data_IF_792672237280
#
_entry.id   IF_792672237280
#
_cell.length_a   1.000
_cell.length_b   1.000
_cell.length_c   1.000
_cell.angle_alpha   90.00
_cell.angle_beta   90.00
_cell.angle_gamma   90.00
#
_symmetry.space_group_name_H-M   'P 1'
#
loop_
_entity.id
_entity.type
_entity.pdbx_description
1 polymer ?
#
# COMPACT_ATOMS: atom_id res chain seq x y z
N UNK A 1 18.88 3.54 4.83
CA UNK A 1 17.25 3.60 4.17
C UNK A 1 17.15 4.23 3.27
N UNK A 2 16.58 3.25 2.09
CA UNK A 2 15.84 4.21 1.02
C UNK A 2 15.30 4.93 0.73
N UNK A 3 15.50 6.09 0.44
CA UNK A 3 14.51 7.67 0.19
C UNK A 3 13.47 7.27 -0.14
N UNK A 4 12.97 6.16 -1.58
CA UNK A 4 11.82 5.90 -1.86
C UNK A 4 11.00 5.72 -1.04
N UNK A 5 11.47 5.00 -0.41
CA UNK A 5 10.58 3.62 0.61
C UNK A 5 10.37 4.62 1.74
N UNK A 6 11.45 5.74 2.41
CA UNK A 6 11.07 6.74 3.37
C UNK A 6 9.66 7.56 2.80
N UNK A 7 9.92 8.31 1.68
CA UNK A 7 8.92 9.18 1.32
C UNK A 7 7.61 8.51 1.17
N UNK A 8 7.40 6.89 1.02
CA UNK A 8 6.52 6.19 0.84
C UNK A 8 5.74 6.43 2.17
N UNK A 9 6.43 6.42 3.21
CA UNK A 9 6.12 6.12 4.76
C UNK A 9 5.49 7.55 5.30
N UNK A 10 6.29 8.39 4.60
CA UNK A 10 5.52 9.81 4.91
C UNK A 10 4.04 10.50 4.04
N UNK A 11 4.32 9.91 3.25
CA UNK A 11 3.19 9.88 2.31
C UNK A 11 2.04 9.23 2.75
N UNK A 12 2.10 8.14 3.62
CA UNK A 12 1.24 7.14 4.07
C UNK A 12 0.67 7.96 5.37
N UNK A 13 1.63 8.27 6.24
CA UNK A 13 1.57 9.15 7.50
C UNK A 13 0.51 9.93 7.21
N UNK A 14 1.60 10.77 6.49
CA UNK A 14 0.18 12.49 5.88
C UNK A 14 -1.14 12.07 5.85
N UNK A 15 -1.39 10.73 4.70
CA UNK A 15 -2.78 10.67 4.20
C UNK A 15 -3.22 9.95 5.45
N UNK A 16 -2.95 9.33 6.40
CA UNK A 16 -3.62 8.59 7.57
C UNK A 16 -4.03 10.08 8.35
N UNK A 17 -3.01 10.69 8.51
CA UNK A 17 -4.07 12.01 9.76
C UNK A 17 -4.83 12.82 9.13
N UNK A 18 -4.88 13.01 7.63
CA UNK A 18 -5.62 13.68 7.03
C UNK A 18 -6.85 13.18 7.30
N UNK A 19 -7.39 12.01 6.51
CA UNK A 19 -8.05 11.14 7.30
C UNK A 19 -8.87 11.12 8.46
N UNK A 20 -7.70 10.61 9.32
CA UNK A 20 -8.15 10.71 10.37
C UNK A 20 -9.19 11.70 11.06
N UNK A 21 -9.13 12.95 10.34
CA UNK A 21 -9.68 14.69 10.94
C UNK A 21 -10.74 14.70 9.32
N UNK A 22 -10.99 13.25 8.81
CA UNK A 22 -12.59 13.72 8.12
C UNK A 22 -12.44 13.63 6.99
N UNK A 23 -10.87 14.01 6.15
CA UNK A 23 -11.41 14.20 4.92
C UNK A 23 -11.07 12.83 4.33
N UNK A 24 -11.60 12.83 2.97
CA UNK A 24 -12.03 11.87 2.12
C UNK A 24 -11.41 11.87 0.80
N UNK A 25 -10.95 13.27 -0.13
CA UNK A 25 -11.07 13.04 -1.24
C UNK A 25 -9.51 12.93 -1.41
N UNK A 26 -8.88 11.57 -1.68
CA UNK A 26 -7.91 11.20 -2.20
C UNK A 26 -6.69 11.96 -2.66
N UNK A 27 -7.91 12.06 -3.78
CA UNK A 27 -6.77 12.58 -5.31
C UNK A 27 -6.19 13.99 -4.57
N UNK A 28 -6.63 15.01 -4.06
CA UNK A 28 -6.65 16.17 -3.68
C UNK A 28 -5.39 15.76 -2.28
N UNK A 29 -5.60 14.87 -1.51
CA UNK A 29 -4.43 14.42 -0.34
C UNK A 29 -3.96 14.36 -1.66
N UNK A 30 -3.64 13.20 -1.89
CA UNK A 30 -2.02 13.19 -2.86
C UNK A 30 -1.59 13.80 -3.21
N UNK A 31 -2.61 15.03 -4.07
CA UNK A 31 -1.72 16.72 -5.07
C UNK A 31 -0.96 17.27 -3.83
N UNK A 32 -1.98 17.36 -2.63
CA UNK A 32 -0.76 18.45 -1.65
C UNK A 32 0.22 17.70 -1.65
N UNK A 33 0.65 16.33 -1.34
CA UNK A 33 1.48 15.98 -0.52
C UNK A 33 2.45 15.69 -1.45
N UNK A 34 2.47 15.81 -2.84
CA UNK A 34 3.11 15.62 -3.92
C UNK A 34 4.01 17.27 -3.86
N UNK A 35 3.49 18.18 -3.84
CA UNK A 35 3.46 19.43 -4.02
C UNK A 35 5.22 19.74 -2.89
N UNK A 36 4.73 19.03 -1.64
CA UNK A 36 5.58 18.94 -0.47
C UNK A 36 7.22 17.92 -1.14
N UNK A 37 6.68 16.91 -1.40
CA UNK A 37 8.22 15.66 -1.99
C UNK A 37 8.55 17.18 -3.15
N UNK A 38 7.89 17.57 -3.99
CA UNK A 38 8.43 18.34 -5.45
C UNK A 38 9.73 19.20 -4.49
N UNK A 39 9.20 20.15 -3.49
CA UNK A 39 9.69 21.42 -2.74
C UNK A 39 10.72 20.52 -2.11
N UNK A 40 10.72 19.65 -1.44
CA UNK A 40 12.00 18.92 -0.70
C UNK A 40 13.15 18.63 -2.02
N UNK A 41 13.09 17.95 -2.97
CA UNK A 41 14.05 18.13 -3.91
C UNK A 41 15.18 16.87 -3.35
N UNK A 42 14.59 15.79 -2.76
CA UNK A 42 15.08 14.51 -3.08
C UNK A 42 15.19 13.32 -3.78
N UNK A 43 13.72 13.55 -4.60
CA UNK A 43 13.84 12.46 -5.38
C UNK A 43 13.54 13.14 -6.90
N UNK A 44 14.11 12.72 -7.77
CA UNK A 44 13.68 12.30 -9.73
C UNK A 44 12.00 12.65 -9.38
N UNK A 45 11.75 13.23 -10.70
CA UNK A 45 10.38 13.47 -10.78
C UNK A 45 10.09 11.74 -10.88
N UNK A 46 10.87 11.10 -12.00
CA UNK A 46 10.16 9.68 -11.59
C UNK A 46 10.19 8.74 -10.42
N UNK A 47 10.75 9.16 -9.31
CA UNK A 47 10.87 8.39 -8.03
C UNK A 47 9.69 9.34 -7.80
N UNK A 48 9.07 10.47 -7.71
CA UNK A 48 7.86 10.93 -6.98
C UNK A 48 7.05 10.14 -7.86
N UNK A 49 6.68 10.18 -8.97
CA UNK A 49 5.53 9.40 -9.97
C UNK A 49 5.30 8.37 -9.01
N UNK A 50 6.42 7.06 -9.04
CA UNK A 50 6.87 6.20 -8.85
C UNK A 50 5.78 5.55 -6.95
N UNK A 51 6.34 6.97 -6.31
CA UNK A 51 6.07 6.56 -4.86
C UNK A 51 4.54 6.62 -4.97
N UNK A 52 4.17 8.17 -5.70
CA UNK A 52 2.57 8.30 -5.48
C UNK A 52 1.80 7.08 -5.93
N UNK A 53 2.28 6.63 -7.58
CA UNK A 53 1.20 5.23 -7.78
C UNK A 53 1.55 4.46 -6.82
N UNK A 54 2.58 3.84 -6.20
CA UNK A 54 2.62 2.96 -5.19
C UNK A 54 1.78 3.03 -4.08
N UNK A 55 1.86 4.49 -3.98
CA UNK A 55 0.56 4.89 -2.18
C UNK A 55 -1.02 4.47 -2.71
N UNK A 56 -0.97 4.85 -3.82
CA UNK A 56 -2.36 4.98 -4.19
C UNK A 56 -2.87 3.14 -4.37
N UNK A 57 -2.15 2.63 -5.14
CA UNK A 57 -2.20 1.44 -5.73
C UNK A 57 -2.78 0.20 -4.16
N UNK A 58 -1.51 0.84 -3.23
CA UNK A 58 -1.37 -0.17 -2.39
C UNK A 58 -2.27 0.27 -1.21
N UNK A 59 -2.86 1.39 -1.03
CA UNK A 59 -4.31 2.00 -0.05
C UNK A 59 -5.57 1.25 -0.88
N UNK A 60 -5.08 1.47 -2.11
CA UNK A 60 -6.97 0.50 -2.50
C UNK A 60 -6.53 -1.45 -2.15
N UNK A 61 -5.17 -1.67 -2.35
CA UNK A 61 -5.03 -2.81 -1.74
C UNK A 61 -5.49 -3.25 -0.37
N UNK A 62 -5.12 -1.75 0.86
CA UNK A 62 -5.51 -2.35 1.85
C UNK A 62 -7.17 -2.43 2.15
N UNK A 63 -7.36 -0.67 1.64
CA UNK A 63 -8.60 -0.86 2.00
C UNK A 63 -9.66 -2.52 1.42
N UNK A 64 -9.68 -2.95 0.08
CA UNK A 64 -9.78 -3.96 -0.13
C UNK A 64 -9.70 -5.35 0.52
N UNK A 65 -8.77 -5.18 1.36
CA UNK A 65 -7.87 -6.80 2.54
C UNK A 65 -9.01 -6.21 3.33
N UNK A 66 -9.21 -4.88 4.15
CA UNK A 66 -9.25 -4.72 5.31
C UNK A 66 -11.27 -5.20 5.38
N UNK A 67 -11.72 -4.57 4.15
CA UNK A 67 -12.98 -4.85 3.97
C UNK A 67 -13.51 -6.35 4.02
N UNK A 68 -12.82 -7.31 3.23
CA UNK A 68 -12.63 -8.89 2.80
C UNK A 68 -12.75 -9.50 4.48
N UNK A 69 -11.45 -8.85 5.78
CA UNK A 69 -10.92 -9.25 6.67
C UNK A 69 -12.13 -9.13 7.52
N UNK A 70 -12.97 -7.91 7.14
CA UNK A 70 -13.97 -7.59 8.46
C UNK A 70 -15.44 -8.78 8.23
N UNK A 71 -15.24 -9.40 7.22
CA UNK A 71 -16.52 -10.04 7.37
C UNK A 71 -15.85 -11.00 7.67
N UNK A 72 -14.87 -12.06 7.98
CA UNK A 72 -14.26 -13.06 9.04
C UNK A 72 -13.47 -12.17 10.32
N UNK A 73 -14.65 -13.00 10.74
CA UNK A 73 -13.87 -12.49 12.87
C UNK A 73 -13.14 -12.62 13.06
N UNK A 74 -12.06 -12.54 13.64
CA UNK A 74 -11.49 -13.13 14.09
C UNK A 74 -10.01 -12.45 14.06
N UNK A 75 -9.27 -12.68 13.87
CA UNK A 75 -8.52 -13.39 13.46
C UNK A 75 -8.14 -13.23 12.30
N UNK A 76 -8.16 -12.13 11.20
CA UNK A 76 -7.94 -12.53 9.85
C UNK A 76 -6.43 -12.84 9.70
N UNK A 77 -6.06 -13.35 8.44
CA UNK A 77 -4.41 -13.12 7.98
C UNK A 77 -4.46 -11.71 7.82
N UNK A 78 -5.13 -11.54 7.40
CA UNK A 78 -4.44 -9.68 6.68
C UNK A 78 -4.03 -8.97 8.03
N UNK A 79 -5.07 -9.28 9.08
CA UNK A 79 -5.17 -8.18 10.12
C UNK A 79 -3.66 -8.98 11.16
N UNK A 80 -3.01 -10.20 11.15
CA UNK A 80 -2.34 -10.61 11.65
C UNK A 80 -0.99 -10.14 11.07
N UNK A 81 -1.30 -10.04 9.52
CA UNK A 81 0.32 -9.60 8.98
C UNK A 81 0.58 -7.95 8.98
N UNK A 82 -0.43 -7.15 9.42
CA UNK A 82 0.05 -5.82 9.02
C UNK A 82 -0.11 -5.27 10.59
N UNK A 83 -0.14 -6.64 11.80
CA UNK A 83 0.17 -6.19 13.01
C UNK A 83 1.53 -5.51 12.97
N UNK A 84 1.56 -4.32 13.94
CA UNK A 84 3.23 -3.52 14.32
C UNK A 84 3.56 -2.85 12.82
N UNK A 85 2.76 -3.11 12.07
CA UNK A 85 3.15 -2.17 10.52
C UNK A 85 2.37 -0.91 10.30
N UNK A 86 2.97 0.19 9.49
CA UNK A 86 2.54 1.36 9.56
C UNK A 86 0.38 1.12 9.22
N UNK A 87 0.68 -0.01 8.47
CA UNK A 87 -0.93 -0.73 7.76
C UNK A 87 -1.69 -0.29 9.21
N UNK A 88 -0.98 -0.80 10.35
CA UNK A 88 -2.46 -1.06 11.30
C UNK A 88 -2.46 0.13 12.37
N UNK A 89 -1.81 1.35 11.91
CA UNK A 89 -2.45 2.57 12.42
C UNK A 89 -3.85 2.87 11.82
N UNK A 90 -3.69 2.60 10.19
CA UNK A 90 -4.70 3.46 9.02
C UNK A 90 -5.51 1.80 9.59
N UNK A 91 -5.81 0.87 9.71
CA UNK A 91 -6.59 0.10 10.52
C UNK A 91 -7.26 0.75 11.79
N UNK A 92 -6.56 1.25 12.75
CA UNK A 92 -6.98 1.66 13.97
C UNK A 92 -8.02 2.94 13.28
N UNK A 93 -7.36 3.58 12.42
CA UNK A 93 -8.44 5.06 11.64
C UNK A 93 -9.75 4.49 11.43
N UNK A 94 -9.16 3.88 10.39
CA UNK A 94 -10.82 2.89 9.73
C UNK A 94 -11.77 2.75 10.96
N UNK A 95 -11.60 1.79 12.07
CA UNK A 95 -12.38 1.16 13.23
C UNK A 95 -12.85 2.95 13.66
N UNK A 96 -11.88 3.57 14.36
CA UNK A 96 -12.37 4.88 14.89
C UNK A 96 -13.11 5.27 14.09
N UNK A 97 -12.92 5.99 12.93
CA UNK A 97 -13.60 7.09 12.51
C UNK A 97 -14.63 6.41 11.74
N UNK A 98 -15.04 5.28 11.29
CA UNK A 98 -15.88 4.45 10.75
C UNK A 98 -15.92 4.67 9.48
N UNK A 99 -14.63 5.15 9.10
CA UNK A 99 -14.07 5.35 7.50
C UNK A 99 -14.93 4.31 6.84
N UNK A 100 -15.78 4.83 5.47
CA UNK A 100 -15.66 3.62 4.48
C UNK A 100 -15.33 3.39 3.24
N UNK A 101 -14.31 2.60 2.71
CA UNK A 101 -13.14 2.99 1.57
C UNK A 101 -13.47 2.92 0.41
N UNK A 102 -15.10 2.57 0.24
CA UNK A 102 -15.94 2.55 -0.81
C UNK A 102 -16.16 3.94 -1.05
N UNK A 103 -16.09 4.81 0.03
CA UNK A 103 -16.10 6.38 -0.59
C UNK A 103 -14.97 7.05 -0.55
N UNK A 104 -14.10 6.42 -0.60
CA UNK A 104 -12.47 7.19 -1.18
C UNK A 104 -12.49 5.93 -2.25
N UNK A 105 -12.43 5.16 -2.51
CA UNK A 105 -12.49 4.38 -3.95
C UNK A 105 -13.50 3.80 -4.44
N UNK A 106 -13.97 4.30 -5.52
CA UNK A 106 -15.04 4.48 -6.38
C UNK A 106 -15.09 2.47 -6.67
N UNK A 107 -13.78 1.84 -7.04
CA UNK A 107 -13.48 0.18 -7.62
C UNK A 107 -12.30 0.35 -6.96
N UNK A 108 -12.20 -1.50 -5.93
CA UNK A 108 -11.49 -1.34 -5.45
C UNK A 108 -11.34 -3.08 -6.14
N UNK A 109 -11.49 -3.37 -7.18
CA UNK A 109 -11.16 -4.52 -7.97
C UNK A 109 -9.93 -4.32 -9.11
N UNK A 110 -8.92 -4.34 -7.86
CA UNK A 110 -7.71 -3.70 -8.70
C UNK A 110 -7.03 -5.39 -9.15
N UNK A 111 -6.50 -5.77 -10.04
CA UNK A 111 -5.71 -6.88 -10.38
C UNK A 111 -3.95 -5.96 -10.88
N UNK A 112 -2.98 -6.37 -10.22
CA UNK A 112 -1.90 -6.09 -10.98
C UNK A 112 -1.12 -7.01 -10.62
N UNK A 113 -0.15 -6.49 -12.02
CA UNK A 113 1.32 -7.18 -11.67
C UNK A 113 2.33 -6.49 -11.46
N UNK A 114 3.05 -6.82 -10.72
CA UNK A 114 3.99 -6.14 -9.84
C UNK A 114 5.63 -6.28 -10.73
N UNK A 115 6.30 -5.18 -10.42
CA UNK A 115 7.67 -5.38 -12.08
C UNK A 115 8.87 -5.61 -10.46
N UNK A 116 9.70 -5.91 -10.70
CA UNK A 116 10.88 -5.62 -9.60
C UNK A 116 11.56 -4.35 -9.88
N UNK A 117 12.01 -3.78 -8.86
CA UNK A 117 12.12 -2.45 -8.89
C UNK A 117 11.21 -1.25 -8.39
N UNK A 118 10.12 -1.27 -8.52
CA UNK A 118 8.81 -0.81 -7.88
C UNK A 118 8.97 -1.02 -6.66
N UNK A 119 8.43 0.34 -5.89
CA UNK A 119 8.60 0.18 -4.04
C UNK A 119 6.82 -0.37 -4.32
N UNK A 120 6.91 -1.01 -2.79
CA UNK A 120 5.46 -1.53 -3.00
C UNK A 120 5.78 -1.79 -1.13
N UNK A 121 4.76 -1.15 -0.78
CA UNK A 121 4.23 -1.09 0.71
C UNK A 121 3.28 -2.23 0.91
N UNK A 122 2.42 -2.80 0.38
CA UNK A 122 1.20 -3.93 0.90
C UNK A 122 1.12 -4.75 -0.03
N UNK A 123 0.87 -6.04 0.23
CA UNK A 123 0.43 -7.02 -0.88
C UNK A 123 0.94 -8.56 -0.86
N UNK A 124 0.33 -9.53 -0.68
CA UNK A 124 0.52 -10.43 -0.82
C UNK A 124 1.03 -10.89 -2.77
N UNK A 125 2.23 -11.11 -3.06
CA UNK A 125 2.80 -11.22 -4.23
C UNK A 125 3.17 -12.70 -4.24
N UNK A 126 3.00 -13.08 -5.44
CA UNK A 126 3.19 -14.85 -6.14
C UNK A 126 3.98 -14.44 -7.07
N UNK A 127 5.37 -15.25 -7.38
CA UNK A 127 6.02 -14.95 -8.50
C UNK A 127 5.45 -15.45 -9.72
N UNK A 128 5.32 -14.60 -11.44
CA UNK A 128 4.63 -15.22 -12.31
C UNK A 128 5.07 -16.54 -12.89
N UNK A 129 6.38 -16.72 -12.32
CA UNK A 129 7.14 -18.62 -13.10
C UNK A 129 7.25 -19.47 -12.16
N UNK A 130 7.86 -19.22 -10.92
CA UNK A 130 7.97 -20.46 -9.98
C UNK A 130 6.76 -20.04 -8.99
N UNK A 131 5.89 -19.07 -9.05
CA UNK A 131 4.82 -19.14 -7.73
C UNK A 131 5.46 -19.26 -6.25
N UNK A 132 6.59 -18.62 -5.94
CA UNK A 132 7.42 -18.44 -4.85
C UNK A 132 6.16 -16.70 -4.08
N UNK A 133 5.89 -17.01 -3.06
CA UNK A 133 5.08 -16.43 -2.33
C UNK A 133 6.02 -15.33 -1.52
N UNK A 134 5.51 -14.11 -1.39
CA UNK A 134 6.58 -12.64 -1.31
C UNK A 134 5.34 -11.64 -0.42
N UNK A 135 5.15 -12.28 1.00
CA UNK A 135 4.12 -10.93 1.77
C UNK A 135 4.47 -9.86 2.02
N UNK A 136 4.72 -8.56 1.34
CA UNK A 136 4.71 -7.68 2.06
C UNK A 136 3.93 -6.61 2.73
N UNK A 137 4.42 -6.22 3.74
CA UNK A 137 3.96 -5.58 4.34
C UNK A 137 4.45 -4.21 4.92
N UNK A 138 5.67 -3.52 4.84
CA UNK A 138 6.38 -2.71 5.12
C UNK A 138 6.67 -2.15 3.12
N UNK A 139 7.20 -0.50 3.37
CA UNK A 139 7.68 -0.26 2.21
C UNK A 139 8.55 -0.54 1.66
N UNK A 140 9.41 -0.69 0.48
CA UNK A 140 10.51 -1.30 0.27
C UNK A 140 10.45 -1.50 -1.39
N UNK A 141 11.74 -1.48 -1.85
CA UNK A 141 11.73 -1.57 -3.71
C UNK A 141 11.65 -3.49 -4.06
N UNK A 142 10.50 -3.66 -4.28
CA UNK A 142 10.54 -5.05 -5.02
C UNK A 142 11.57 -5.77 -5.30
N UNK A 143 11.99 -6.74 -5.03
CA UNK A 143 13.30 -7.60 -5.47
C UNK A 143 13.09 -8.60 -6.47
N UNK A 144 13.99 -9.28 -7.17
CA UNK A 144 13.84 -10.31 -8.22
C UNK A 144 13.43 -11.33 -7.21
N UNK A 145 12.81 -12.27 -7.93
CA UNK A 145 12.03 -13.55 -6.78
C UNK A 145 13.61 -14.01 -6.82
N UNK A 146 13.40 -14.41 -5.39
CA UNK A 146 14.96 -14.80 -4.50
C UNK A 146 14.92 -16.25 -4.85
N UNK A 147 14.17 -16.85 -5.17
CA UNK A 147 14.24 -18.19 -5.44
C UNK A 147 14.36 -18.69 -7.15
N UNK A 148 13.70 -17.81 -8.07
CA UNK A 148 14.51 -17.98 -9.38
C UNK A 148 14.76 -16.83 -10.60
N UNK A 149 14.65 -15.64 -9.76
CA UNK A 149 15.18 -14.32 -10.80
C UNK A 149 14.23 -13.89 -11.37
N UNK A 150 13.08 -14.21 -11.37
CA UNK A 150 12.52 -13.78 -12.31
C UNK A 150 11.69 -12.37 -11.67
N UNK A 151 11.36 -11.50 -12.47
CA UNK A 151 11.01 -10.24 -12.02
C UNK A 151 9.80 -9.55 -12.14
N UNK A 152 8.60 -10.37 -12.12
CA UNK A 152 7.54 -10.03 -12.11
C UNK A 152 6.55 -10.95 -11.23
N UNK A 153 5.42 -10.21 -10.48
CA UNK A 153 4.98 -11.41 -9.60
C UNK A 153 3.15 -10.20 -10.03
N UNK A 154 2.41 -11.41 -9.09
CA UNK A 154 1.06 -11.05 -9.50
C UNK A 154 0.20 -11.11 -7.96
N UNK A 155 -0.75 -9.95 -7.55
CA UNK A 155 -1.04 -9.69 -5.99
C UNK A 155 -2.32 -11.20 -6.20
N UNK A 156 -2.16 -11.55 -4.87
CA UNK A 156 -2.92 -12.40 -4.38
C UNK A 156 -3.86 -12.01 -2.95
N UNK A 157 -5.08 -12.29 -2.66
CA UNK A 157 -5.36 -12.26 -1.34
C UNK A 157 -4.49 -12.24 -0.26
N UNK A 158 -4.91 -12.10 0.83
CA UNK A 158 -4.14 -12.61 1.91
C UNK A 158 -5.46 -14.10 2.12
N UNK A 159 -4.74 -14.94 2.08
CA UNK A 159 -5.43 -16.15 2.77
C UNK A 159 -4.48 -16.97 3.22
N UNK A 160 -4.94 -17.83 4.53
CA UNK A 160 -4.30 -18.90 5.23
C UNK A 160 -3.72 -19.79 4.39
#
# INVERSE_FOLDING_TARGET
>A
MNKVAQYYRELVSSLSERLRHGERDIDALVTQAREKIVRAGDLTQSEIESVIAAVKRDLEEFARSYEESHEDEXDSVFMRVIKESLWQELADITDKTQLEWREVFQDLNHHGVYHSGEVVGLGNLVCEKCHYHLAVYTPDVLPRCPKCGHDQFQRRPFEP
#
